data_IF_691111687645
#
_entry.id   IF_691111687645
#
_cell.length_a   1.000
_cell.length_b   1.000
_cell.length_c   1.000
_cell.angle_alpha   90.00
_cell.angle_beta   90.00
_cell.angle_gamma   90.00
#
_symmetry.space_group_name_H-M   'P 1'
#
loop_
_entity.id
_entity.type
_entity.pdbx_description
1 polymer ?
#
# COMPACT_ATOMS: atom_id res chain seq x y z
N UNK A 1 7.82 9.13 8.95
CA UNK A 1 6.33 8.46 9.60
C UNK A 1 5.51 9.34 9.74
N UNK A 2 4.25 8.52 9.90
CA UNK A 2 2.88 9.45 9.67
C UNK A 2 2.82 9.45 11.04
N UNK A 3 1.51 10.21 11.45
CA UNK A 3 1.17 10.09 12.67
C UNK A 3 -0.07 9.44 12.96
N UNK A 4 -0.74 9.06 14.28
CA UNK A 4 -1.94 8.68 14.04
C UNK A 4 -3.14 9.92 13.60
N UNK A 5 -3.04 10.83 13.78
CA UNK A 5 -3.85 11.44 12.67
C UNK A 5 -4.05 11.71 11.12
N UNK A 6 -2.73 11.35 11.11
CA UNK A 6 -2.73 11.73 9.34
C UNK A 6 -2.78 10.01 8.89
N UNK A 7 -2.18 9.04 9.78
CA UNK A 7 -3.41 8.15 9.17
C UNK A 7 -4.34 7.70 9.35
N UNK A 8 -5.45 8.17 10.05
CA UNK A 8 -6.71 8.21 9.87
C UNK A 8 -7.48 8.90 8.90
N UNK A 9 -6.70 10.05 8.45
CA UNK A 9 -6.75 11.03 7.03
C UNK A 9 -6.90 9.87 6.09
N UNK A 10 -6.06 9.17 6.14
CA UNK A 10 -5.23 8.31 4.62
C UNK A 10 -6.30 7.03 5.12
N UNK A 11 -7.03 6.31 5.94
CA UNK A 11 -7.78 5.56 5.99
C UNK A 11 -9.44 5.95 5.29
N UNK A 12 -9.57 7.68 5.49
CA UNK A 12 -10.84 7.96 4.83
C UNK A 12 -10.49 7.88 3.71
N UNK A 13 -9.57 8.51 3.42
CA UNK A 13 -9.16 8.37 1.95
C UNK A 13 -9.59 6.91 1.14
N UNK A 14 -9.07 6.50 1.54
CA UNK A 14 -9.06 5.07 1.01
C UNK A 14 -10.57 4.40 0.94
N UNK A 15 -10.86 4.57 1.51
CA UNK A 15 -12.23 3.76 1.66
C UNK A 15 -13.22 3.77 0.32
N UNK A 16 -13.03 5.00 -0.49
CA UNK A 16 -13.43 4.89 -2.01
C UNK A 16 -12.45 4.28 -3.21
N UNK A 17 -11.26 3.90 -2.46
CA UNK A 17 -9.70 3.34 -3.80
C UNK A 17 -10.51 1.95 -3.84
N UNK A 18 -10.34 1.45 -5.43
CA UNK A 18 -10.25 0.14 -5.55
C UNK A 18 -8.77 -0.46 -5.37
N UNK A 19 -8.64 -1.96 -5.07
CA UNK A 19 -7.45 -2.57 -5.06
C UNK A 19 -7.01 -2.41 -6.74
N UNK A 20 -5.34 -1.81 -7.25
CA UNK A 20 -5.35 -1.91 -8.04
C UNK A 20 -4.35 -2.88 -8.41
N UNK A 21 -3.72 -3.87 -7.60
CA UNK A 21 -3.00 -5.12 -7.42
C UNK A 21 -3.35 -6.19 -6.92
N UNK A 22 -2.92 -7.08 -7.18
CA UNK A 22 -3.21 -8.34 -6.82
C UNK A 22 -1.82 -9.01 -6.43
N UNK A 23 -1.56 -9.50 -5.48
CA UNK A 23 -1.00 -10.63 -4.68
C UNK A 23 -1.31 -11.86 -5.11
N UNK A 24 -0.48 -12.45 -5.64
CA UNK A 24 -0.69 -14.29 -5.89
C UNK A 24 0.08 -15.01 -5.28
N UNK A 25 -0.03 -16.05 -6.66
CA UNK A 25 0.68 -17.12 -5.91
C UNK A 25 2.00 -16.83 -6.36
N UNK A 26 2.70 -15.88 -7.04
CA UNK A 26 3.98 -15.41 -7.28
C UNK A 26 4.60 -14.91 -6.08
N UNK A 27 3.78 -14.80 -5.39
CA UNK A 27 4.47 -13.40 -3.85
C UNK A 27 4.76 -12.63 -4.19
N UNK A 28 5.68 -11.87 -3.55
CA UNK A 28 6.01 -10.41 -3.57
C UNK A 28 7.74 -11.08 -4.21
N UNK A 29 7.59 -10.69 -5.21
CA UNK A 29 8.79 -10.76 -6.53
C UNK A 29 9.08 -9.33 -6.83
N UNK A 30 10.41 -9.62 -7.29
CA UNK A 30 11.32 -7.77 -7.21
C UNK A 30 10.59 -7.05 -8.63
N UNK A 31 10.09 -7.66 -9.43
CA UNK A 31 8.98 -6.57 -10.16
C UNK A 31 7.62 -6.49 -9.74
N UNK A 32 7.13 -7.13 -8.73
CA UNK A 32 5.96 -6.61 -8.14
C UNK A 32 6.31 -5.34 -7.42
N UNK A 33 7.08 -5.06 -6.62
CA UNK A 33 7.80 -4.47 -5.67
C UNK A 33 8.09 -2.88 -6.38
N UNK A 34 8.63 -3.41 -7.61
CA UNK A 34 8.61 -2.19 -8.74
C UNK A 34 7.49 -1.37 -9.13
N UNK A 35 5.81 -2.25 -9.68
CA UNK A 35 5.49 -1.69 -10.01
C UNK A 35 4.00 -0.55 -8.56
N UNK A 36 4.98 -1.49 -7.32
CA UNK A 36 4.43 -1.00 -6.37
C UNK A 36 4.84 0.86 -6.08
N UNK A 37 6.07 0.87 -6.20
CA UNK A 37 7.15 1.47 -5.75
C UNK A 37 6.14 2.80 -7.24
N UNK A 38 6.47 2.50 -8.33
CA UNK A 38 5.97 3.55 -9.43
C UNK A 38 4.46 3.64 -9.43
N UNK A 39 3.34 3.05 -8.60
CA UNK A 39 2.07 3.04 -8.27
C UNK A 39 1.73 4.54 -7.33
N UNK A 40 2.95 4.07 -6.47
CA UNK A 40 2.89 4.92 -5.01
C UNK A 40 3.53 6.28 -5.55
N UNK A 41 4.32 6.82 -6.58
CA UNK A 41 4.84 7.54 -7.10
C UNK A 41 3.91 8.55 -7.70
N UNK A 42 3.26 7.75 -8.18
CA UNK A 42 2.06 8.39 -9.10
C UNK A 42 1.05 9.03 -8.19
N UNK A 43 0.62 8.19 -6.94
CA UNK A 43 -0.75 8.06 -6.68
C UNK A 43 -0.37 8.62 -5.51
N UNK A 44 0.50 8.37 -4.81
CA UNK A 44 1.03 8.17 -3.66
C UNK A 44 -0.23 7.38 -2.43
N UNK A 45 -1.10 6.86 -2.54
CA UNK A 45 -2.12 5.94 -1.74
C UNK A 45 -2.58 5.39 -2.51
N UNK A 46 -2.42 3.95 -1.99
CA UNK A 46 -2.83 2.77 -2.63
C UNK A 46 -3.36 1.68 -2.00
N UNK A 47 -4.11 0.93 -2.72
CA UNK A 47 -4.64 -0.24 -2.39
C UNK A 47 -4.58 -1.62 -3.13
N UNK A 48 -4.17 -2.63 -2.36
CA UNK A 48 -4.01 -3.43 -2.95
C UNK A 48 -4.71 -5.11 -2.37
N UNK A 49 -4.81 -6.00 -3.21
CA UNK A 49 -5.79 -6.88 -2.76
C UNK A 49 -4.84 -8.36 -2.62
N UNK A 50 -4.44 -9.19 -1.21
CA UNK A 50 -3.86 -10.45 -1.60
C UNK A 50 -4.54 -11.76 -1.44
N UNK A 51 -4.67 -12.81 -2.76
CA UNK A 51 -5.06 -13.79 -2.94
C UNK A 51 -5.04 -14.58 -1.69
N UNK A 52 -5.99 -15.57 -1.41
CA UNK A 52 -5.63 -17.29 -0.74
C UNK A 52 -4.24 -17.70 -1.23
N UNK A 53 -4.22 -17.90 -2.54
CA UNK A 53 -2.88 -18.44 -3.24
C UNK A 53 -1.51 -17.93 -2.92
N UNK A 54 -1.51 -16.44 -2.25
CA UNK A 54 -0.18 -16.27 -2.32
C UNK A 54 0.59 -16.78 -0.75
N UNK A 55 -0.16 -17.21 -0.24
CA UNK A 55 0.25 -18.48 1.01
C UNK A 55 0.83 -16.82 2.34
N UNK A 56 0.16 -15.90 1.83
CA UNK A 56 0.73 -15.23 3.31
C UNK A 56 -1.10 -14.15 3.40
N UNK A 57 -0.95 -14.28 4.60
CA UNK A 57 -2.04 -13.01 5.15
C UNK A 57 -1.49 -11.29 4.78
N UNK A 58 -3.31 -10.67 4.48
CA UNK A 58 -2.48 -8.96 4.30
C UNK A 58 -1.73 -8.34 5.32
N UNK A 59 -1.67 -8.96 6.85
CA UNK A 59 -0.87 -7.99 7.49
C UNK A 59 0.52 -8.73 7.23
N UNK A 60 0.83 -9.73 6.86
CA UNK A 60 2.51 -9.95 6.40
C UNK A 60 2.45 -10.09 5.17
N UNK A 61 1.72 -9.27 4.44
CA UNK A 61 2.25 -8.94 2.94
C UNK A 61 2.29 -7.11 2.73
N UNK A 62 1.64 -6.93 4.34
CA UNK A 62 1.93 -5.30 4.30
C UNK A 62 3.34 -5.15 4.90
N UNK A 63 3.68 -6.25 5.97
CA UNK A 63 5.17 -5.83 7.08
C UNK A 63 6.00 -5.99 5.66
N UNK A 64 6.07 -6.69 5.00
CA UNK A 64 7.49 -7.56 3.99
C UNK A 64 7.31 -6.36 3.03
N UNK A 65 5.83 -5.86 2.75
CA UNK A 65 6.25 -4.41 1.29
C UNK A 65 6.67 -3.27 1.86
N UNK A 66 6.09 -2.81 3.10
CA UNK A 66 6.85 -1.94 3.63
C UNK A 66 7.63 -1.38 3.88
N UNK A 67 8.46 -2.61 4.65
CA UNK A 67 9.94 -2.68 4.89
C UNK A 67 10.63 -2.60 3.66
N UNK A 68 10.29 -3.52 2.27
CA UNK A 68 11.41 -2.74 1.33
C UNK A 68 11.12 -1.92 0.19
N UNK A 69 10.29 -1.59 0.34
CA UNK A 69 10.23 0.00 -0.44
C UNK A 69 10.18 1.78 0.76
N UNK A 70 10.09 1.02 1.84
CA UNK A 70 10.00 2.13 2.65
C UNK A 70 8.94 3.28 2.52
N UNK A 71 7.24 2.14 2.51
CA UNK A 71 6.47 2.63 2.21
C UNK A 71 5.55 2.50 3.91
N UNK A 72 4.46 3.60 4.06
CA UNK A 72 3.31 3.47 5.62
C UNK A 72 2.38 2.70 5.12
N UNK A 73 2.49 1.66 5.93
CA UNK A 73 1.25 0.80 6.02
C UNK A 73 0.09 1.98 6.90
N UNK A 74 -1.23 2.04 5.71
CA UNK A 74 -1.95 2.81 6.43
C UNK A 74 -2.98 2.13 6.79
N UNK A 75 -3.48 0.93 6.48
CA UNK A 75 -4.43 -0.16 6.91
C UNK A 75 -4.19 -1.40 6.12
N UNK A 76 -4.83 -2.66 6.96
CA UNK A 76 -5.02 -3.56 6.79
C UNK A 76 -6.41 -4.42 7.19
N UNK A 77 -7.22 -4.74 5.86
CA UNK A 77 -8.36 -4.97 6.41
C UNK A 77 -8.88 -6.11 5.51
N UNK A 78 -9.34 -7.10 5.67
CA UNK A 78 -9.77 -8.51 5.39
C UNK A 78 -8.46 -8.95 4.18
N UNK A 79 -8.67 -8.89 3.20
CA UNK A 79 -7.62 -9.48 2.49
C UNK A 79 -7.03 -8.48 1.35
N UNK A 80 -7.17 -7.00 2.10
CA UNK A 80 -6.78 -5.74 1.31
C UNK A 80 -5.31 -5.17 2.30
N UNK A 81 -4.60 -4.06 1.90
CA UNK A 81 -3.78 -3.60 2.07
C UNK A 81 -3.73 -2.30 1.78
N UNK A 82 -3.54 -1.07 2.27
CA UNK A 82 -3.52 0.19 2.22
C UNK A 82 -1.92 0.90 2.17
N UNK A 83 -1.27 1.40 1.26
CA UNK A 83 0.04 1.58 1.62
C UNK A 83 0.08 3.42 1.16
N UNK A 84 0.84 4.31 1.67
CA UNK A 84 1.25 5.40 1.36
C UNK A 84 2.45 5.73 1.51
N UNK A 85 2.90 6.42 0.29
CA UNK A 85 4.18 6.74 0.26
C UNK A 85 4.35 8.25 -0.65
N UNK A 86 4.97 9.48 -0.17
CA UNK A 86 5.14 10.76 -0.60
C UNK A 86 5.42 10.45 -1.94
N UNK A 87 5.22 10.99 -3.22
CA UNK A 87 5.44 11.61 -4.11
C UNK A 87 7.41 12.26 -4.29
N UNK A 88 8.22 11.69 -4.57
CA UNK A 88 8.91 12.60 -4.64
C UNK A 88 9.38 14.17 -6.02
N UNK A 89 8.38 13.64 -6.86
CA UNK A 89 8.10 14.46 -7.97
C UNK A 89 7.10 15.51 -7.83
N UNK A 90 6.04 14.63 -7.50
CA UNK A 90 4.71 15.71 -7.68
C UNK A 90 3.80 15.61 -6.09
N UNK A 91 3.90 15.50 -5.06
CA UNK A 91 3.17 15.54 -3.95
C UNK A 91 1.41 15.71 -4.45
N UNK A 92 0.49 15.10 -4.09
CA UNK A 92 -0.57 15.28 -4.06
C UNK A 92 -1.57 15.36 -2.87
N UNK A 93 -1.65 14.61 -2.02
CA UNK A 93 -1.90 14.62 -0.91
C UNK A 93 -1.31 15.33 0.15
N UNK A 94 -1.68 16.35 0.89
CA UNK A 94 -1.74 17.05 1.89
C UNK A 94 -2.17 16.43 3.30
N UNK A 95 -1.39 16.09 3.89
CA UNK A 95 -1.53 15.56 5.40
C UNK A 95 -1.96 16.91 6.56
N UNK A 96 -2.61 16.38 7.06
CA UNK A 96 -3.06 16.98 8.28
C UNK A 96 -1.98 17.41 9.44
#
# INVERSE_FOLDING_TARGET
MITSKQRSYLRTLSNTLQPIFQLGKAGIEENFLKQIVGALESRELIKIKVLNNSGMTAREASDIICEAINAEAVQTIGSKCVFYKTSLTKPKIELP
#
